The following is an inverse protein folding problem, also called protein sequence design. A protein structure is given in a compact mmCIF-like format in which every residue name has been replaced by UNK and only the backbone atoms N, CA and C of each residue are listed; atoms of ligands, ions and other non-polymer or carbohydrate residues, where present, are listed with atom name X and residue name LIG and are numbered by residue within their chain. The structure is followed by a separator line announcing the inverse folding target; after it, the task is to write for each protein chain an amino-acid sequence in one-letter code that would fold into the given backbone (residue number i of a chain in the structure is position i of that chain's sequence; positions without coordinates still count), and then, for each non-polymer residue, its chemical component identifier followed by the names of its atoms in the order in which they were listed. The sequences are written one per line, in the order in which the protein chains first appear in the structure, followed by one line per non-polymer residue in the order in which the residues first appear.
data_IF_852145068798
#
_entry.id   IF_852145068798
#
_cell.length_a   1.000
_cell.length_b   1.000
_cell.length_c   1.000
_cell.angle_alpha   90.00
_cell.angle_beta   90.00
_cell.angle_gamma   90.00
#
_symmetry.space_group_name_H-M   'P 1'
#
loop_
_entity.id
_entity.type
_entity.pdbx_description
1 polymer ?
#
# COMPACT_ATOMS: atom_id res chain seq x y z
N UNK A 1 15.43 4.79 7.07
CA UNK A 1 14.13 5.58 5.64
C UNK A 1 14.45 7.17 5.95
N UNK A 2 14.33 7.57 5.25
CA UNK A 2 14.45 9.12 5.12
C UNK A 2 13.52 10.27 5.30
N UNK A 3 12.00 9.09 5.11
CA UNK A 3 11.04 10.13 5.23
C UNK A 3 10.19 9.84 6.55
N UNK A 4 10.53 9.42 7.84
CA UNK A 4 10.12 9.25 8.92
C UNK A 4 9.58 8.59 9.99
N UNK A 5 8.44 7.10 8.56
CA UNK A 5 7.57 6.20 8.85
C UNK A 5 8.17 4.72 9.71
N UNK A 6 7.56 5.33 10.90
CA UNK A 6 8.22 3.72 11.77
C UNK A 6 8.71 2.03 10.80
N UNK A 7 9.33 1.94 11.30
CA UNK A 7 9.92 0.44 11.50
C UNK A 7 8.82 -0.74 11.22
N UNK A 8 7.74 -0.98 12.15
CA UNK A 8 6.94 -1.51 12.28
C UNK A 8 5.65 -1.34 11.13
N UNK A 9 5.35 0.36 10.53
CA UNK A 9 4.62 -0.43 9.80
C UNK A 9 4.91 -0.40 8.47
N UNK A 10 6.45 -0.55 7.76
CA UNK A 10 7.19 -0.45 6.84
C UNK A 10 6.92 -2.12 7.28
N UNK A 11 7.03 -2.99 7.91
CA UNK A 11 6.79 -4.47 8.20
C UNK A 11 5.75 -4.93 7.94
N UNK A 12 4.75 -4.41 8.44
CA UNK A 12 3.36 -4.41 7.81
C UNK A 12 3.36 -4.85 6.71
N UNK A 13 3.63 -3.61 5.88
CA UNK A 13 3.36 -3.49 4.44
C UNK A 13 4.16 -5.09 3.97
N UNK A 14 5.43 -4.97 4.15
CA UNK A 14 6.64 -6.17 3.37
C UNK A 14 5.88 -7.04 3.87
N UNK A 15 5.90 -7.68 5.00
CA UNK A 15 5.51 -8.99 5.14
C UNK A 15 3.66 -9.18 5.42
N UNK A 16 2.97 -8.34 4.77
CA UNK A 16 1.58 -8.57 4.77
C UNK A 16 0.53 -9.01 5.66
N UNK A 17 0.87 -8.45 6.94
CA UNK A 17 1.19 -8.94 8.52
C UNK A 17 -0.78 -8.29 8.74
N UNK A 18 -0.74 -8.34 9.69
CA UNK A 18 -2.57 -7.78 10.21
C UNK A 18 -1.86 -6.47 10.55
N UNK A 19 -2.99 -5.24 10.18
CA UNK A 19 -3.20 -4.18 10.37
C UNK A 19 -3.12 -3.67 12.22
N UNK A 20 -3.65 -4.52 12.42
CA UNK A 20 -3.75 -4.44 14.03
C UNK A 20 -2.80 -3.67 14.49
N UNK A 21 -3.12 -2.72 15.54
CA UNK A 21 -1.82 -2.09 16.12
C UNK A 21 -0.65 -1.43 15.40
N UNK A 22 -1.18 -0.65 14.18
CA UNK A 22 -1.37 0.38 13.44
C UNK A 22 -1.85 1.61 13.81
N UNK A 23 -1.40 2.86 13.93
CA UNK A 23 -2.29 4.14 14.14
C UNK A 23 -3.42 4.22 12.88
N UNK A 24 -4.40 4.82 13.01
CA UNK A 24 -5.76 4.70 12.72
C UNK A 24 -5.50 5.23 11.63
N UNK A 25 -4.83 6.09 10.85
CA UNK A 25 -4.84 6.02 9.23
C UNK A 25 -3.69 5.69 8.75
N UNK A 26 -3.05 4.85 9.38
CA UNK A 26 -1.74 4.01 8.43
C UNK A 26 -2.55 2.59 8.54
N UNK A 27 -2.93 2.41 9.38
CA UNK A 27 -4.10 1.27 9.30
C UNK A 27 -5.31 1.37 8.38
N UNK A 28 -5.95 2.19 7.93
CA UNK A 28 -6.72 2.59 7.13
C UNK A 28 -6.57 2.80 5.88
N UNK A 29 -5.33 3.27 5.34
CA UNK A 29 -4.70 3.75 3.87
C UNK A 29 -4.35 1.78 3.43
N UNK A 30 -3.73 0.67 4.63
CA UNK A 30 -2.96 -0.29 4.35
C UNK A 30 -4.06 -0.94 4.07
N UNK A 31 -5.28 -1.34 4.88
CA UNK A 31 -6.71 -2.18 4.62
C UNK A 31 -6.99 -1.52 3.33
N UNK A 32 -7.03 -0.06 3.49
CA UNK A 32 -7.64 -0.08 1.92
C UNK A 32 -7.57 -0.19 0.52
N UNK A 33 -5.76 -0.28 0.68
CA UNK A 33 -5.25 -0.81 -0.94
C UNK A 33 -5.09 -2.28 -0.68
N UNK A 34 -5.71 -2.90 0.39
CA UNK A 34 -5.39 -4.39 0.43
C UNK A 34 -6.73 -4.91 0.01
N UNK A 35 -7.86 -4.52 0.25
CA UNK A 35 -9.33 -4.45 -0.59
C UNK A 35 -9.24 -3.95 -1.71
N UNK A 36 -9.03 -2.42 -2.18
CA UNK A 36 -8.75 -2.56 -3.89
C UNK A 36 -7.98 -3.17 -4.65
N UNK A 37 -6.80 -3.97 -4.15
CA UNK A 37 -5.78 -4.26 -5.31
C UNK A 37 -5.93 -5.82 -5.25
N UNK A 38 -6.22 -6.62 -3.88
CA UNK A 38 -6.79 -7.67 -3.63
C UNK A 38 -8.26 -8.13 -4.07
N UNK A 39 -9.16 -7.74 -3.50
CA UNK A 39 -10.30 -7.98 -3.46
C UNK A 39 -11.14 -7.25 -4.72
N UNK A 40 -10.85 -5.95 -5.69
CA UNK A 40 -11.19 -5.49 -6.48
C UNK A 40 -12.12 -5.11 -6.01
N UNK A 41 -12.81 -4.27 -4.62
CA UNK A 41 -13.67 -4.09 -4.24
C UNK A 41 -13.59 -3.50 -2.53
N UNK A 42 -13.63 -2.28 -2.40
CA UNK A 42 -13.62 -1.93 -1.18
C UNK A 42 -14.76 -2.08 -0.29
N UNK A 43 -14.81 -2.37 0.71
CA UNK A 43 -16.63 -2.47 1.53
C UNK A 43 -16.73 -0.99 2.28
N UNK A 44 -17.95 -1.15 2.11
CA UNK A 44 -18.80 0.14 2.75
C UNK A 44 -18.14 0.90 3.70
N UNK A 45 -17.88 0.07 4.99
CA UNK A 45 -17.23 0.39 5.95
C UNK A 45 -16.13 0.82 6.40
N UNK A 46 -15.26 0.33 5.59
CA UNK A 46 -13.67 0.54 4.79
C UNK A 46 -13.90 1.81 4.10
N UNK A 47 -14.75 1.81 3.11
CA UNK A 47 -14.26 3.56 2.53
C UNK A 47 -15.26 4.47 3.54
N UNK A 48 -15.84 4.30 4.24
CA UNK A 48 -16.88 5.33 4.85
C UNK A 48 -15.54 5.45 6.23
N UNK A 49 -14.87 5.09 6.72
CA UNK A 49 -13.67 5.61 7.95
C UNK A 49 -12.37 6.03 6.86
N UNK A 50 -12.05 5.60 5.82
CA UNK A 50 -11.30 6.32 5.10
C UNK A 50 -11.99 8.09 4.82
N UNK A 51 -13.17 8.04 4.63
CA UNK A 51 -13.14 9.40 4.33
C UNK A 51 -13.77 10.11 5.59
N UNK A 52 -13.75 9.31 6.91
CA UNK A 52 -13.95 9.99 8.04
C UNK A 52 -12.39 10.60 8.66
N UNK A 53 -11.29 9.81 8.00
CA UNK A 53 -9.86 10.20 8.44
C UNK A 53 -9.32 10.96 7.34
N UNK A 54 -9.75 11.62 6.24
CA UNK A 54 -8.99 11.72 4.99
C UNK A 54 -10.08 13.03 4.51
N UNK A 55 -11.50 12.93 4.46
CA UNK A 55 -12.51 13.75 4.03
C UNK A 55 -12.61 13.14 2.46
N UNK A 56 -13.90 12.97 1.26
CA UNK A 56 -13.93 12.55 -0.07
C UNK A 56 -12.50 13.04 -0.52
N UNK A 57 -12.65 14.24 -0.90
CA UNK A 57 -10.94 14.35 -1.53
C UNK A 57 -10.01 13.93 -1.32
N UNK A 58 -9.24 13.70 0.06
CA UNK A 58 -8.53 12.96 0.40
C UNK A 58 -8.30 11.55 0.04
N UNK A 59 -9.81 10.24 0.44
CA UNK A 59 -9.89 9.59 -0.43
C UNK A 59 -9.57 9.34 -2.25
N UNK A 60 -9.94 10.22 -2.44
CA UNK A 60 -9.37 10.42 -4.61
C UNK A 60 -8.34 10.08 -4.36
N UNK A 61 -7.52 11.54 -4.00
CA UNK A 61 -5.93 11.56 -3.47
C UNK A 61 -5.95 9.95 -3.64
N UNK A 62 -6.13 9.72 -2.47
CA UNK A 62 -5.27 8.46 -2.37
C UNK A 62 -5.00 7.54 -3.02
N UNK A 63 -6.66 7.11 -3.54
CA UNK A 63 -7.08 6.54 -4.76
C UNK A 63 -5.91 6.72 -5.68
N UNK A 64 -5.70 7.79 -6.42
CA UNK A 64 -4.66 8.09 -7.85
C UNK A 64 -3.66 7.91 -7.27
N UNK A 65 -3.10 8.33 -6.43
CA UNK A 65 -1.55 8.10 -5.91
C UNK A 65 -1.26 6.12 -6.01
N UNK A 66 -2.29 5.89 -4.88
CA UNK A 66 -2.31 4.27 -5.32
C UNK A 66 -2.51 3.44 -6.83
N UNK A 67 -3.16 4.14 -7.80
CA UNK A 67 -3.60 4.03 -8.79
C UNK A 67 -1.81 4.22 -9.76
N UNK A 68 -1.39 4.99 -9.61
CA UNK A 68 -0.11 5.87 -10.17
C UNK A 68 0.92 4.57 -10.31
N UNK A 69 1.04 4.50 -8.65
CA UNK A 69 2.36 3.51 -8.28
C UNK A 69 1.48 1.76 -8.95
N UNK A 70 0.54 1.48 -9.40
CA UNK A 70 0.06 0.06 -9.66
C UNK A 70 0.15 0.17 -11.20
N UNK A 71 0.35 1.23 -11.89
CA UNK A 71 0.56 1.55 -13.39
C UNK A 71 2.41 1.39 -13.30
N UNK A 72 3.13 1.79 -12.31
CA UNK A 72 4.54 1.68 -12.98
C UNK A 72 4.86 0.43 -12.85
N UNK A 73 4.08 -0.23 -11.51
CA UNK A 73 4.13 -2.04 -11.16
C UNK A 73 3.59 -2.83 -12.22
N UNK A 74 2.99 -2.50 -13.14
CA UNK A 74 2.59 -3.23 -14.02
C UNK A 74 3.66 -3.21 -15.32
N UNK A 75 4.20 -1.95 -15.93
CA UNK A 75 5.39 -1.62 -16.26
C UNK A 75 6.49 -2.38 -15.63
N UNK A 76 6.84 -2.56 -14.92
CA UNK A 76 8.26 -2.97 -14.33
C UNK A 76 7.50 -4.88 -14.73
N UNK A 77 6.59 -5.08 -14.45
CA UNK A 77 6.20 -6.78 -14.47
C UNK A 77 6.31 -6.92 -16.45
N UNK A 78 5.86 -5.87 -16.85
CA UNK A 78 5.83 -6.39 -18.47
C UNK A 78 7.10 -6.35 -18.75
N UNK A 79 8.21 -5.78 -18.43
CA UNK A 79 9.70 -5.73 -19.17
C UNK A 79 10.27 -6.81 -18.37
N UNK A 80 9.97 -7.34 -17.15
CA UNK A 80 10.64 -8.01 -16.32
C UNK A 80 12.07 -7.41 -15.53
N UNK A 81 11.16 -6.16 -14.85
CA UNK A 81 12.76 -5.83 -14.84
C UNK A 81 13.12 -6.33 -13.30
N UNK A 82 14.83 -6.30 -13.43
CA UNK A 82 15.62 -6.68 -12.65
C UNK A 82 15.93 -5.81 -11.57
N UNK A 83 16.31 -6.35 -10.20
CA UNK A 83 17.14 -5.54 -9.13
C UNK A 83 18.63 -5.28 -10.30
N UNK A 84 18.99 -3.94 -9.96
CA UNK A 84 20.34 -3.50 -10.69
C UNK A 84 21.37 -4.86 -10.16
N UNK A 85 22.62 -5.10 -10.15
CA UNK A 85 23.31 -5.90 -10.09
C UNK A 85 24.25 -5.17 -8.84
N UNK A 86 24.40 -6.25 -7.42
CA UNK A 86 24.58 -5.63 -6.32
C UNK A 86 23.91 -4.95 -5.07
N UNK A 87 22.86 -4.92 -5.75
CA UNK A 87 22.01 -4.09 -4.91
C UNK A 87 21.25 -5.68 -4.64
N UNK A 88 20.67 -5.24 -2.73
CA UNK A 88 20.38 -6.19 -1.89
C UNK A 88 18.48 -6.28 -2.74
N UNK A 89 17.62 -7.10 -2.89
CA UNK A 89 16.34 -6.59 -2.67
C UNK A 89 15.73 -6.44 -1.64
N UNK A 90 14.75 -5.62 -1.65
CA UNK A 90 14.50 -5.09 0.21
C UNK A 90 12.68 -5.82 0.27
N UNK A 91 12.52 -6.49 -0.77
CA UNK A 91 11.12 -6.93 -0.49
C UNK A 91 11.44 -8.69 -0.46
N UNK A 92 10.25 -9.18 0.30
CA UNK A 92 10.54 -10.66 0.72
C UNK A 92 10.54 -11.35 -0.94
N UNK A 93 11.03 -12.27 -0.96
CA UNK A 93 10.95 -12.92 -2.37
C UNK A 93 9.65 -13.84 -2.14
N UNK A 94 8.29 -13.26 -3.86
CA UNK A 94 7.40 -14.21 -3.72
C UNK A 94 7.66 -15.85 -3.41
N UNK A 95 6.88 -16.47 -2.50
CA UNK A 95 6.88 -18.35 -2.36
C UNK A 95 5.48 -18.09 -3.95
#
# INVERSE_FOLDING_TARGET
LIEGLEQKIIDVVKRRRPVAGLPAKEAAIVGFGRELFRRRKVQSRTFARAVELFGRQGVVELVALMGNYAATALVFRAVDQQVHPGRKPLLPIPR
#
